data_IF_469588298578
#
_entry.id   IF_469588298578
#
_cell.length_a   1.000
_cell.length_b   1.000
_cell.length_c   1.000
_cell.angle_alpha   90.00
_cell.angle_beta   90.00
_cell.angle_gamma   90.00
#
_symmetry.space_group_name_H-M   'P 1'
#
loop_
_entity.id
_entity.type
_entity.pdbx_description
1 polymer ?
#
# COMPACT_ATOMS: atom_id res chain seq x y z
N UNK A 1 -22.53 27.05 6.61
CA UNK A 1 -21.21 25.84 6.45
C UNK A 1 -20.27 26.97 7.47
N UNK A 2 -19.99 25.75 8.65
CA UNK A 2 -18.95 26.43 9.57
C UNK A 2 -17.95 26.18 9.40
N UNK A 3 -16.90 26.80 9.09
CA UNK A 3 -15.23 26.32 9.20
C UNK A 3 -14.52 26.47 10.40
N UNK A 4 -14.04 25.02 10.85
CA UNK A 4 -13.27 24.83 12.07
C UNK A 4 -12.12 25.10 11.67
N UNK A 5 -11.13 25.72 12.82
CA UNK A 5 -10.07 25.64 12.91
C UNK A 5 -8.95 24.27 12.71
N UNK A 6 -7.53 24.59 11.90
CA UNK A 6 -6.53 23.21 12.13
C UNK A 6 -6.89 22.70 13.25
N UNK A 7 -6.62 22.79 14.34
CA UNK A 7 -6.34 22.30 15.43
C UNK A 7 -7.65 21.50 15.85
N UNK A 8 -8.64 22.15 15.85
CA UNK A 8 -9.85 21.46 16.25
C UNK A 8 -10.16 20.43 15.36
N UNK A 9 -10.06 20.43 13.89
CA UNK A 9 -10.15 18.89 13.04
C UNK A 9 -8.98 18.09 12.92
N UNK A 10 -7.75 18.52 13.64
CA UNK A 10 -6.52 17.61 14.12
C UNK A 10 -7.03 17.49 15.39
N UNK A 11 -7.80 17.54 16.40
CA UNK A 11 -7.39 17.22 17.96
C UNK A 11 -8.09 15.63 17.90
N UNK A 12 -9.28 15.08 16.81
CA UNK A 12 -9.19 13.47 17.31
C UNK A 12 -8.24 12.79 16.61
N UNK A 13 -7.64 11.95 17.79
CA UNK A 13 -6.34 10.88 17.91
C UNK A 13 -4.97 11.48 17.94
N UNK A 14 -4.79 13.14 18.17
CA UNK A 14 -3.28 13.38 18.30
C UNK A 14 -2.70 13.06 18.91
N UNK A 15 -2.67 13.08 20.19
CA UNK A 15 -2.13 12.24 21.09
C UNK A 15 -1.39 11.06 21.00
N UNK A 16 -2.72 9.79 20.41
CA UNK A 16 -2.28 8.89 20.01
C UNK A 16 -1.26 8.78 18.90
N UNK A 17 -1.75 9.63 18.05
CA UNK A 17 -0.60 9.54 16.32
C UNK A 17 1.11 10.19 17.10
N UNK A 18 1.01 11.80 18.10
CA UNK A 18 2.04 12.04 18.44
C UNK A 18 3.22 10.63 18.80
N UNK A 19 1.97 9.43 20.00
CA UNK A 19 3.25 8.95 20.44
C UNK A 19 3.44 7.79 19.62
N UNK A 20 2.37 7.50 18.33
CA UNK A 20 2.81 6.32 17.10
C UNK A 20 3.74 7.21 16.49
N UNK A 21 4.26 8.18 16.03
CA UNK A 21 5.10 8.69 15.62
C UNK A 21 6.59 8.55 15.64
N UNK A 22 7.19 8.70 17.18
CA UNK A 22 7.78 8.36 18.24
C UNK A 22 8.87 6.76 17.50
N UNK A 23 7.58 6.14 17.61
CA UNK A 23 8.38 4.61 16.86
C UNK A 23 9.30 4.81 15.89
N UNK A 24 10.14 3.80 16.30
CA UNK A 24 11.19 3.42 14.76
C UNK A 24 10.45 2.99 13.71
N UNK A 25 10.29 3.60 12.85
CA UNK A 25 9.75 3.23 10.83
C UNK A 25 10.83 2.58 10.00
N UNK A 26 10.12 2.28 9.13
CA UNK A 26 9.03 2.27 8.57
C UNK A 26 7.72 1.24 9.28
N UNK A 27 6.52 1.81 9.60
CA UNK A 27 5.23 1.07 9.56
C UNK A 27 3.95 1.61 9.40
N UNK A 28 2.88 0.36 9.07
CA UNK A 28 1.60 0.72 9.17
C UNK A 28 0.82 0.77 10.94
N UNK A 29 0.33 1.31 10.90
CA UNK A 29 -0.93 1.29 11.82
C UNK A 29 -2.14 1.12 11.29
N UNK A 30 -2.92 0.02 11.58
CA UNK A 30 -4.79 -0.17 11.78
C UNK A 30 -5.07 0.28 12.88
N UNK A 31 -6.60 0.91 12.44
CA UNK A 31 -7.32 1.32 13.37
C UNK A 31 -8.89 1.23 13.13
N UNK A 32 -9.23 -0.01 14.20
CA UNK A 32 -10.38 -0.94 13.47
C UNK A 32 -11.46 -0.14 14.13
N UNK A 33 -11.20 1.31 14.45
CA UNK A 33 -12.34 2.04 14.97
C UNK A 33 -12.06 3.39 14.64
N UNK A 34 -11.59 3.88 14.37
CA UNK A 34 -11.29 5.28 13.28
C UNK A 34 -10.77 6.08 14.65
N UNK A 35 -9.69 5.17 15.65
CA UNK A 35 -9.29 5.77 16.45
C UNK A 35 -8.05 7.07 16.51
N UNK A 36 -7.70 6.59 14.82
CA UNK A 36 -6.57 7.47 14.56
C UNK A 36 -7.10 7.91 12.75
N UNK A 37 -7.57 8.72 12.94
CA UNK A 37 -8.13 9.64 11.62
C UNK A 37 -7.46 9.80 10.53
N UNK A 38 -7.53 9.80 9.18
CA UNK A 38 -6.71 9.68 8.63
C UNK A 38 -5.62 11.03 8.38
N UNK A 39 -6.97 12.18 8.22
CA UNK A 39 -6.11 13.48 8.76
C UNK A 39 -5.16 13.79 9.93
N UNK A 40 -5.35 13.40 10.85
CA UNK A 40 -4.61 13.29 11.44
C UNK A 40 -3.47 12.39 11.58
N UNK A 41 -3.45 10.94 11.01
CA UNK A 41 -2.32 10.16 10.92
C UNK A 41 -1.38 10.79 9.87
N UNK A 42 -1.80 11.92 8.75
CA UNK A 42 -0.92 12.28 7.57
C UNK A 42 -0.39 13.31 8.44
N UNK A 43 -0.97 14.22 9.46
CA UNK A 43 0.12 15.21 10.15
C UNK A 43 0.98 14.98 10.67
N UNK A 44 1.21 13.60 10.79
CA UNK A 44 2.15 12.91 12.12
C UNK A 44 2.99 12.23 11.34
N UNK A 45 2.85 12.31 9.21
CA UNK A 45 3.35 11.34 8.64
C UNK A 45 3.47 9.91 8.88
N UNK A 46 2.10 9.50 10.05
CA UNK A 46 2.15 7.73 10.04
C UNK A 46 1.39 7.21 8.65
N UNK A 47 1.94 6.18 8.52
CA UNK A 47 1.21 5.10 7.22
C UNK A 47 0.00 4.51 7.79
N UNK A 48 -1.38 4.68 7.26
CA UNK A 48 -2.63 3.43 7.68
C UNK A 48 -2.24 2.27 6.56
N UNK A 49 -2.90 1.35 7.09
CA UNK A 49 -2.98 0.24 6.24
C UNK A 49 -4.89 0.36 6.01
N UNK A 50 -6.03 1.12 6.73
CA UNK A 50 -7.08 1.30 6.95
C UNK A 50 -7.47 3.04 6.70
N UNK A 51 -8.72 3.27 6.47
CA UNK A 51 -8.98 4.37 6.26
C UNK A 51 -10.49 5.33 5.01
N UNK A 52 -10.20 5.97 4.42
CA UNK A 52 -11.33 6.35 3.61
C UNK A 52 -10.79 6.86 2.07
N UNK A 53 -11.49 5.47 1.66
CA UNK A 53 -11.10 5.35 0.03
C UNK A 53 -12.02 5.11 -0.90
N UNK A 54 -12.86 5.97 -1.83
CA UNK A 54 -14.04 5.85 -2.33
C UNK A 54 -13.78 4.92 -3.54
N UNK A 55 -12.24 4.53 -4.09
CA UNK A 55 -12.03 3.59 -4.64
C UNK A 55 -11.02 2.34 -4.76
N UNK A 56 -11.89 1.50 -4.42
CA UNK A 56 -10.87 -0.04 -3.79
C UNK A 56 -10.90 -1.09 -5.40
N UNK A 57 -9.51 -1.70 -4.91
CA UNK A 57 -9.46 -2.71 -5.72
C UNK A 57 -10.32 -4.15 -5.03
N UNK A 58 -10.86 -4.87 -5.42
CA UNK A 58 -12.04 -5.45 -4.96
C UNK A 58 -11.06 -7.11 -4.21
N UNK A 59 -9.82 -7.10 -4.80
CA UNK A 59 -8.69 -7.96 -3.85
C UNK A 59 -8.27 -7.22 -2.68
N UNK A 60 -8.40 -6.03 -2.46
CA UNK A 60 -7.89 -5.44 -1.39
C UNK A 60 -9.21 -5.54 -0.14
N UNK A 61 -10.03 -5.36 -1.03
CA UNK A 61 -11.54 -5.51 -0.05
C UNK A 61 -11.76 -6.90 0.91
N UNK A 62 -11.21 -7.99 -0.24
CA UNK A 62 -11.30 -9.31 0.02
C UNK A 62 -10.47 -9.40 1.65
N UNK A 63 -8.96 -9.23 0.98
CA UNK A 63 -8.08 -9.28 1.83
C UNK A 63 -7.83 -8.64 2.96
N UNK A 64 -8.83 -7.01 3.29
CA UNK A 64 -8.84 -6.42 4.40
C UNK A 64 -10.09 -6.57 5.34
N UNK A 65 -11.16 -7.24 4.49
CA UNK A 65 -12.67 -8.03 5.14
C UNK A 65 -11.78 -9.30 5.95
N UNK A 66 -11.02 -10.07 5.33
CA UNK A 66 -10.57 -11.72 6.02
C UNK A 66 -9.31 -11.09 7.34
N UNK A 67 -8.33 -10.54 6.91
CA UNK A 67 -7.15 -9.78 7.62
C UNK A 67 -7.82 -9.07 9.06
N UNK A 68 -8.95 -7.89 8.78
CA UNK A 68 -10.00 -7.28 10.28
C UNK A 68 -10.64 -8.21 10.19
N UNK A 69 -11.07 -9.69 9.98
CA UNK A 69 -12.40 -10.51 10.37
C UNK A 69 -13.74 -10.07 10.75
N UNK A 70 -14.00 -8.84 9.41
CA UNK A 70 -15.58 -7.97 9.78
C UNK A 70 -16.22 -8.98 8.73
N UNK A 71 -16.16 -10.50 7.98
CA UNK A 71 -16.95 -10.82 7.37
C UNK A 71 -16.72 -10.34 5.99
N UNK A 72 -18.08 -9.85 5.07
CA UNK A 72 -18.28 -9.67 3.84
C UNK A 72 -17.50 -8.31 3.07
N UNK A 73 -16.85 -8.20 1.97
CA UNK A 73 -16.15 -7.01 1.38
C UNK A 73 -17.00 -5.96 1.06
N UNK A 74 -18.44 -6.00 1.68
CA UNK A 74 -19.68 -5.13 0.40
C UNK A 74 -19.06 -4.17 0.86
N UNK A 75 -19.33 -2.88 -0.23
CA UNK A 75 -19.06 -1.74 -0.66
C UNK A 75 -18.81 -0.94 0.29
N UNK A 76 -18.21 -0.20 1.17
CA UNK A 76 -18.12 1.31 1.37
C UNK A 76 -16.98 1.89 1.13
N UNK A 77 -17.09 3.17 1.36
CA UNK A 77 -15.79 3.85 1.21
C UNK A 77 -14.83 3.91 2.54
N UNK A 78 -14.78 3.19 3.64
CA UNK A 78 -13.94 3.09 4.41
C UNK A 78 -13.66 1.83 4.70
N UNK A 79 -12.46 1.48 4.87
CA UNK A 79 -11.75 0.07 5.19
C UNK A 79 -11.46 0.50 6.53
N UNK A 80 -11.77 -0.51 7.45
CA UNK A 80 -13.12 -1.14 7.06
C UNK A 80 -13.97 -0.78 7.40
N UNK A 81 -15.45 -1.49 6.82
CA UNK A 81 -16.62 -0.77 7.03
C UNK A 81 -17.62 -1.18 8.01
N UNK A 82 -18.12 0.12 8.67
CA UNK A 82 -18.62 -0.16 10.05
C UNK A 82 -20.50 -0.48 10.19
N UNK A 83 -20.92 -1.29 10.76
CA UNK A 83 -22.53 -1.71 11.48
C UNK A 83 -22.48 -0.82 12.17
N UNK A 84 -22.52 0.48 12.40
CA UNK A 84 -22.71 1.47 13.71
C UNK A 84 -21.65 2.31 13.99
N UNK A 85 -21.48 2.84 15.49
CA UNK A 85 -20.54 3.70 15.90
C UNK A 85 -19.35 2.62 15.86
N UNK A 86 -17.68 3.74 14.82
CA UNK A 86 -16.67 3.26 14.84
C UNK A 86 -16.05 2.25 16.22
N UNK A 87 -16.16 3.47 17.70
CA UNK A 87 -16.13 3.19 18.69
C UNK A 87 -16.30 1.98 19.31
N UNK A 88 -16.82 1.40 18.84
CA UNK A 88 -17.58 -0.64 19.39
C UNK A 88 -17.78 -1.26 17.97
N UNK A 89 -18.01 -0.79 17.04
CA UNK A 89 -18.56 -1.78 15.71
C UNK A 89 -17.69 -3.21 15.62
N UNK A 90 -16.67 -2.86 15.51
CA UNK A 90 -15.39 -4.46 15.73
C UNK A 90 -14.87 -4.62 16.92
N UNK A 91 -15.36 -4.63 18.03
CA UNK A 91 -15.29 -4.48 18.85
C UNK A 91 -14.95 -6.72 19.32
N UNK A 92 -15.73 -7.44 18.19
CA UNK A 92 -16.10 -8.62 18.60
C UNK A 92 -15.55 -9.42 17.63
N UNK A 93 -15.05 -8.34 17.10
CA UNK A 93 -14.68 -9.11 16.13
C UNK A 93 -12.97 -10.12 15.88
N UNK A 94 -12.35 -10.95 15.49
CA UNK A 94 -11.02 -12.13 15.17
C UNK A 94 -10.72 -11.43 14.03
N UNK A 95 -9.48 -10.99 14.06
CA UNK A 95 -8.99 -10.73 13.15
C UNK A 95 -7.23 -11.21 12.86
N UNK A 96 -6.73 -11.32 11.54
CA UNK A 96 -6.06 -12.35 11.40
C UNK A 96 -4.10 -11.12 11.40
N UNK A 97 -3.81 -10.84 12.44
CA UNK A 97 -2.47 -10.44 12.83
C UNK A 97 -1.81 -10.85 11.86
N UNK A 98 -1.71 -12.29 11.27
CA UNK A 98 -0.71 -12.71 10.22
C UNK A 98 -1.17 -11.83 8.97
N UNK A 99 -1.95 -11.90 8.11
CA UNK A 99 -2.35 -10.74 7.20
C UNK A 99 -2.38 -9.49 7.35
N UNK A 100 -2.37 -8.92 8.81
CA UNK A 100 -2.10 -7.37 8.72
C UNK A 100 -0.46 -7.46 8.99
N UNK A 101 0.03 -8.27 9.18
CA UNK A 101 1.54 -7.98 9.06
C UNK A 101 1.72 -8.48 8.16
N UNK A 102 1.98 -8.55 7.10
CA UNK A 102 2.01 -8.85 5.54
C UNK A 102 2.02 -7.51 5.07
N UNK A 103 0.77 -6.76 5.56
CA UNK A 103 0.51 -5.35 5.05
C UNK A 103 1.87 -4.38 5.89
N UNK A 104 2.23 -4.93 6.73
CA UNK A 104 3.84 -4.03 7.62
C UNK A 104 3.11 -3.37 8.41
N UNK A 105 1.58 -3.85 9.42
CA UNK A 105 0.82 -3.41 10.42
C UNK A 105 1.41 -3.90 11.58
N UNK A 106 2.54 -3.13 11.71
CA UNK A 106 2.86 -3.10 13.14
C UNK A 106 2.53 -2.62 14.52
N UNK A 107 1.74 -1.73 14.25
CA UNK A 107 0.68 -1.21 15.55
C UNK A 107 -0.83 -1.13 15.50
N UNK A 108 -1.33 -1.29 16.54
CA UNK A 108 -2.70 -0.81 16.37
C UNK A 108 -3.45 -0.08 17.03
N UNK A 109 -5.04 0.53 16.78
CA UNK A 109 -5.28 2.05 17.46
C UNK A 109 -6.51 1.60 17.38
N UNK A 110 -6.84 1.09 18.70
CA UNK A 110 -8.49 0.99 19.19
C UNK A 110 -9.46 1.99 19.96
N UNK A 111 -10.49 2.16 20.19
CA UNK A 111 -11.25 2.39 21.32
C UNK A 111 -11.71 1.61 22.23
N UNK A 112 -11.62 0.87 22.30
CA UNK A 112 -11.61 -0.55 23.11
C UNK A 112 -10.90 -1.74 23.08
N UNK A 113 -11.09 -2.56 24.33
CA UNK A 113 -9.65 -3.34 24.50
C UNK A 113 -9.97 -4.81 23.85
N UNK A 114 -8.36 -4.83 23.40
CA UNK A 114 -8.69 -5.97 22.03
C UNK A 114 -7.46 -7.25 23.37
N UNK A 115 -8.13 -8.45 23.12
CA UNK A 115 -6.99 -9.97 23.46
C UNK A 115 -7.11 -10.98 23.00
N UNK A 116 -6.35 -9.93 21.44
CA UNK A 116 -5.91 -11.46 20.50
C UNK A 116 -4.59 -11.73 20.42
N UNK A 117 -4.64 -12.96 20.36
CA UNK A 117 -2.75 -13.70 20.15
C UNK A 117 -2.44 -13.52 19.59
N UNK A 118 -0.82 -13.10 19.73
CA UNK A 118 -0.09 -12.92 19.05
C UNK A 118 -0.11 -11.45 19.33
N UNK A 119 -0.59 -10.49 19.52
CA UNK A 119 -0.96 -8.63 20.36
C UNK A 119 -0.53 -8.45 21.54
N UNK A 120 0.10 -7.46 21.44
CA UNK A 120 0.92 -7.06 23.45
C UNK A 120 0.16 -5.68 22.68
N UNK A 121 -0.69 -5.00 24.40
CA UNK A 121 -0.51 -4.29 24.72
C UNK A 121 0.74 -3.11 25.19
N UNK A 122 0.55 -1.96 24.88
CA UNK A 122 1.93 -0.94 24.61
C UNK A 122 1.71 0.13 25.23
N UNK A 123 0.50 0.82 25.63
CA UNK A 123 -0.06 1.86 26.43
C UNK A 123 -1.25 2.20 26.03
N UNK A 124 -2.23 2.64 26.76
CA UNK A 124 -3.34 4.10 26.67
C UNK A 124 -3.37 5.16 26.82
N UNK A 125 -3.43 5.81 25.79
CA UNK A 125 -3.49 7.54 25.62
C UNK A 125 -4.96 8.22 25.46
N UNK A 126 -5.46 8.26 26.73
CA UNK A 126 -7.17 9.30 26.46
C UNK A 126 -7.99 7.66 26.64
N UNK A 127 -8.36 8.06 25.46
CA UNK A 127 -9.36 6.75 25.43
C UNK A 127 -8.65 5.71 24.22
N UNK A 128 -8.01 5.71 23.76
CA UNK A 128 -7.25 5.09 22.41
C UNK A 128 -6.02 4.06 22.93
N UNK A 129 -6.48 2.79 22.89
CA UNK A 129 -5.63 1.57 23.58
C UNK A 129 -4.75 1.38 21.95
N UNK A 130 -3.12 1.52 22.39
CA UNK A 130 -2.01 0.93 21.36
C UNK A 130 -1.76 -0.44 21.92
N UNK A 131 -1.47 -1.45 20.71
CA UNK A 131 -1.43 -2.12 20.32
C UNK A 131 0.28 -2.71 19.70
N UNK A 132 1.04 -3.81 20.19
CA UNK A 132 2.09 -3.69 18.92
C UNK A 132 1.49 -5.47 18.45
N UNK A 133 1.33 -5.35 16.83
CA UNK A 133 1.42 -7.02 16.25
C UNK A 133 2.92 -7.48 16.48
N UNK A 134 2.99 -8.53 17.10
CA UNK A 134 4.33 -9.63 17.06
C UNK A 134 4.14 -10.22 16.04
N UNK A 135 3.39 -10.09 14.95
CA UNK A 135 3.63 -10.73 13.69
C UNK A 135 3.63 -10.15 12.59
N UNK A 136 4.13 -8.65 12.57
CA UNK A 136 4.56 -7.84 11.36
C UNK A 136 5.82 -8.39 10.88
N UNK A 137 5.45 -7.88 9.68
CA UNK A 137 6.72 -8.42 8.59
C UNK A 137 7.45 -6.63 8.48
N UNK A 138 8.56 -6.73 7.96
CA UNK A 138 9.18 -5.59 7.74
C UNK A 138 8.70 -5.16 6.07
N UNK A 139 9.15 -4.07 5.66
CA UNK A 139 8.27 -3.17 4.51
C UNK A 139 8.81 -3.75 3.42
N UNK A 140 9.90 -4.11 3.28
CA UNK A 140 10.25 -5.08 2.25
C UNK A 140 11.01 -6.61 2.89
N UNK A 141 11.18 -7.46 2.30
CA UNK A 141 12.29 -8.52 2.31
C UNK A 141 12.38 -9.20 1.11
N UNK A 142 13.43 -10.77 0.92
CA UNK A 142 14.02 -11.20 -0.04
C UNK A 142 13.39 -12.55 0.56
N UNK A 143 12.75 -13.36 -0.43
CA UNK A 143 12.29 -14.51 -0.25
C UNK A 143 12.83 -15.69 -1.10
N UNK A 144 12.94 -16.75 -1.01
CA UNK A 144 13.70 -17.72 -1.41
C UNK A 144 13.01 -19.06 -1.88
N UNK A 145 11.66 -19.10 -1.27
CA UNK A 145 10.86 -20.55 -2.07
C UNK A 145 9.20 -19.54 -2.68
N UNK A 146 9.03 -20.36 -3.71
CA UNK A 146 8.03 -20.15 -4.24
C UNK A 146 7.06 -21.01 -4.11
N UNK A 147 5.17 -20.89 -3.81
CA UNK A 147 4.22 -21.57 -4.10
C UNK A 147 3.65 -20.85 -5.21
N UNK A 148 2.84 -22.06 -6.33
CA UNK A 148 2.12 -21.43 -7.00
C UNK A 148 0.09 -20.86 -6.27
N UNK A 149 -0.17 -19.30 -6.55
CA UNK A 149 -1.34 -19.22 -6.02
C UNK A 149 -2.14 -19.69 -6.43
N UNK A 150 -3.37 -20.53 -5.46
CA UNK A 150 -4.33 -21.15 -5.59
C UNK A 150 -5.94 -20.07 -5.76
N UNK A 151 -6.47 -20.66 -5.70
CA UNK A 151 -8.00 -19.93 -5.89
C UNK A 151 -8.64 -19.38 -4.43
N UNK A 152 -8.10 -19.72 -3.45
CA UNK A 152 -7.87 -19.71 -2.00
C UNK A 152 -6.80 -18.71 -1.72
N UNK A 153 -6.77 -17.86 -2.35
CA UNK A 153 -4.79 -17.34 -1.92
C UNK A 153 -4.95 -17.00 -0.37
N UNK A 154 -5.69 -16.47 0.48
CA UNK A 154 -5.99 -16.13 1.49
C UNK A 154 -5.62 -17.47 2.82
N UNK A 155 -6.51 -18.20 2.19
CA UNK A 155 -6.50 -19.37 3.34
C UNK A 155 -4.82 -20.15 2.99
N UNK A 156 -4.26 -20.01 1.84
CA UNK A 156 -3.25 -20.28 1.54
C UNK A 156 -2.22 -19.86 2.45
N UNK A 157 -1.96 -18.48 1.98
CA UNK A 157 -1.24 -17.71 2.96
C UNK A 157 -1.46 -17.46 4.62
N UNK A 158 -2.48 -18.19 5.00
CA UNK A 158 -2.25 -17.94 6.69
C UNK A 158 -2.15 -19.72 6.77
N UNK A 159 -2.12 -20.45 5.91
CA UNK A 159 -1.05 -21.75 6.35
C UNK A 159 -0.06 -21.88 6.23
N UNK A 160 0.18 -20.93 5.82
CA UNK A 160 1.86 -21.00 5.54
C UNK A 160 2.55 -21.05 7.14
N UNK A 161 3.59 -21.52 7.45
CA UNK A 161 4.65 -21.79 8.68
C UNK A 161 5.14 -20.24 8.81
N UNK A 162 5.49 -19.81 7.42
CA UNK A 162 6.68 -18.13 7.57
C UNK A 162 6.14 -18.25 6.50
N UNK A 163 5.15 -16.90 6.85
CA UNK A 163 4.28 -15.80 5.08
C UNK A 163 5.85 -15.39 4.84
N UNK A 164 6.90 -14.54 5.45
CA UNK A 164 7.97 -14.57 4.85
C UNK A 164 9.08 -15.41 3.89
N UNK A 165 8.82 -16.19 4.22
CA UNK A 165 9.83 -17.31 3.76
C UNK A 165 9.76 -17.73 2.49
N UNK A 166 8.35 -17.70 2.58
CA UNK A 166 7.08 -18.71 1.25
C UNK A 166 6.47 -17.31 0.21
N UNK A 167 6.84 -17.45 -0.99
CA UNK A 167 6.22 -16.31 -1.63
C UNK A 167 4.94 -17.03 -2.81
N UNK A 168 3.19 -16.26 -2.60
CA UNK A 168 3.14 -16.50 -3.85
C UNK A 168 3.42 -16.21 -4.80
N UNK A 169 3.20 -16.62 -6.22
CA UNK A 169 3.39 -16.46 -7.51
C UNK A 169 2.52 -16.42 -8.45
N UNK A 170 2.14 -15.82 -9.74
CA UNK A 170 1.42 -16.00 -10.51
C UNK A 170 1.77 -16.59 -11.88
N UNK A 171 0.96 -17.38 -12.65
CA UNK A 171 1.90 -17.74 -13.91
C UNK A 171 3.04 -18.34 -14.13
N UNK A 172 3.58 -18.05 -14.96
CA UNK A 172 4.78 -18.67 -15.32
C UNK A 172 5.78 -17.74 -14.67
N UNK A 173 5.69 -17.62 -14.07
CA UNK A 173 6.66 -16.87 -12.97
C UNK A 173 7.90 -17.77 -12.77
N UNK A 174 9.09 -16.95 -12.01
CA UNK A 174 10.62 -18.04 -11.86
C UNK A 174 10.02 -18.44 -10.12
N UNK A 175 10.30 -19.64 -10.69
CA UNK A 175 9.74 -20.62 -9.20
C UNK A 175 11.30 -20.90 -8.47
N UNK A 176 11.32 -20.62 -7.54
CA UNK A 176 12.43 -20.88 -6.09
C UNK A 176 12.11 -22.04 -5.48
N UNK A 177 13.17 -22.99 -4.94
CA UNK A 177 13.01 -24.63 -3.83
C UNK A 177 14.04 -24.56 -3.22
N UNK A 178 14.38 -23.12 -2.45
CA UNK A 178 15.76 -22.96 -1.72
C UNK A 178 15.18 -22.53 -0.64
N UNK A 179 15.12 -23.67 0.97
CA UNK A 179 14.67 -23.35 2.15
C UNK A 179 15.67 -22.88 3.05
N UNK A 180 15.35 -21.51 2.79
CA UNK A 180 16.23 -20.64 3.80
C UNK A 180 15.25 -19.49 4.08
N UNK A 181 15.99 -19.07 5.29
CA UNK A 181 14.84 -17.82 5.88
C UNK A 181 15.04 -16.62 4.51
N UNK A 182 13.71 -15.83 5.23
CA UNK A 182 13.61 -14.30 4.35
C UNK A 182 15.22 -13.67 4.88
N UNK A 183 15.77 -12.95 3.73
CA UNK A 183 16.66 -11.74 3.87
C UNK A 183 15.92 -10.34 4.26
N UNK A 184 16.67 -9.61 4.73
CA UNK A 184 16.05 -8.30 4.84
C UNK A 184 16.36 -7.29 3.33
N UNK A 185 15.31 -6.38 2.88
CA UNK A 185 15.20 -5.58 2.14
C UNK A 185 15.32 -4.04 3.01
N UNK A 186 16.18 -2.74 2.41
CA UNK A 186 15.87 -2.00 3.18
C UNK A 186 15.17 -1.02 1.91
N UNK A 187 13.89 -0.04 2.37
CA UNK A 187 13.53 1.24 1.54
C UNK A 187 14.16 2.05 2.18
N UNK A 188 14.82 2.72 0.94
CA UNK A 188 16.12 3.89 1.13
C UNK A 188 15.65 4.98 0.69
N UNK A 189 14.27 4.74 0.05
CA UNK A 189 13.37 6.05 -0.22
C UNK A 189 12.03 5.75 -0.45
N UNK A 190 10.95 6.59 0.26
CA UNK A 190 9.57 5.92 -0.51
C UNK A 190 8.42 7.13 -0.74
N UNK A 191 8.07 7.43 -1.40
CA UNK A 191 7.26 8.16 -2.26
C UNK A 191 6.24 7.84 -3.18
N UNK A 192 5.02 8.21 -3.54
CA UNK A 192 3.83 7.61 -3.94
C UNK A 192 4.05 7.19 -5.61
N UNK A 193 4.63 7.78 -5.94
CA UNK A 193 5.01 7.67 -7.75
C UNK A 193 6.26 6.69 -7.74
N UNK A 194 7.42 6.65 -6.54
CA UNK A 194 9.08 5.99 -6.78
C UNK A 194 8.78 5.71 -4.86
N UNK A 195 9.63 4.36 -5.38
CA UNK A 195 9.93 3.57 -4.36
C UNK A 195 11.69 3.30 -4.40
N UNK A 196 12.68 3.28 -3.65
CA UNK A 196 13.90 3.19 -4.25
C UNK A 196 14.19 1.66 -2.75
N UNK A 197 15.14 0.56 -3.18
CA UNK A 197 14.85 -0.03 -1.86
C UNK A 197 16.79 -0.63 -2.09
N UNK A 198 17.10 -1.11 -0.90
CA UNK A 198 18.34 -1.80 -1.04
C UNK A 198 18.21 -3.31 -0.96
N UNK A 199 19.03 -4.11 -1.43
CA UNK A 199 18.67 -5.49 -1.06
C UNK A 199 19.85 -6.19 -1.34
N UNK A 200 20.58 -7.53 -0.20
CA UNK A 200 21.29 -8.47 -0.34
C UNK A 200 20.93 -9.91 -0.19
N UNK A 201 20.89 -10.67 -1.78
CA UNK A 201 21.02 -12.15 -1.62
C UNK A 201 22.30 -13.04 -1.88
N UNK A 202 22.00 -14.45 -1.35
CA UNK A 202 23.59 -15.00 -1.74
C UNK A 202 22.99 -15.82 -3.16
N UNK A 203 21.93 -15.66 -3.77
CA UNK A 203 21.47 -16.52 -4.61
C UNK A 203 20.20 -15.78 -5.43
N UNK A 204 19.57 -16.55 -6.00
CA UNK A 204 18.32 -16.05 -6.81
C UNK A 204 16.89 -15.72 -6.35
N UNK A 205 15.93 -14.95 -5.73
CA UNK A 205 15.37 -14.43 -4.57
C UNK A 205 14.35 -13.81 -5.02
N UNK A 206 12.82 -13.80 -4.36
CA UNK A 206 11.84 -12.55 -4.90
C UNK A 206 11.76 -12.17 -4.02
N UNK A 207 12.35 -10.37 -4.39
CA UNK A 207 12.06 -9.39 -3.60
C UNK A 207 10.42 -8.80 -3.56
N UNK A 208 10.19 -8.89 -2.13
CA UNK A 208 8.31 -8.81 -1.71
C UNK A 208 8.38 -7.50 -1.13
N UNK A 209 7.35 -6.76 -1.19
CA UNK A 209 7.39 -5.56 -0.77
C UNK A 209 5.88 -5.22 -0.04
N UNK A 210 5.89 -4.92 0.82
CA UNK A 210 4.16 -4.91 1.24
C UNK A 210 3.35 -3.83 0.93
N UNK A 211 3.15 -4.06 -0.39
CA UNK A 211 2.48 -2.52 -1.30
C UNK A 211 1.87 -3.44 -2.12
N UNK A 212 0.42 -2.37 -2.39
CA UNK A 212 -0.65 -3.37 -3.14
C UNK A 212 -0.22 -2.92 -4.13
N UNK A 213 -0.21 -4.23 -5.21
CA UNK A 213 0.27 -4.34 -6.58
C UNK A 213 -1.09 -3.52 -7.15
N UNK A 214 -0.87 -2.80 -8.21
CA UNK A 214 -1.51 -1.80 -9.33
C UNK A 214 -0.93 -1.97 -10.81
N UNK A 215 -1.78 -2.06 -11.80
CA UNK A 215 -1.25 -1.87 -12.83
C UNK A 215 -0.43 -0.53 -13.10
N UNK A 216 0.93 -0.44 -13.84
CA UNK A 216 1.49 0.51 -14.34
C UNK A 216 2.88 0.89 -13.49
N UNK A 217 3.09 0.33 -12.85
CA UNK A 217 4.46 0.03 -11.90
C UNK A 217 5.24 -0.46 -12.78
N UNK A 218 6.44 0.06 -12.85
CA UNK A 218 7.55 -0.60 -13.38
C UNK A 218 8.86 -0.10 -12.60
N UNK A 219 9.90 -1.38 -12.62
CA UNK A 219 10.70 -1.36 -11.74
C UNK A 219 12.02 -1.72 -12.53
N UNK A 220 13.34 -1.30 -11.97
CA UNK A 220 14.52 -1.62 -12.73
C UNK A 220 15.64 -2.25 -11.48
N UNK A 221 16.25 -2.84 -11.67
CA UNK A 221 17.62 -4.03 -10.89
C UNK A 221 18.28 -3.46 -11.62
N UNK A 222 19.75 -2.84 -10.89
CA UNK A 222 20.95 -2.36 -11.03
C UNK A 222 21.19 -2.02 -12.81
N UNK A 223 20.02 -1.19 -12.76
CA UNK A 223 20.10 -0.51 -14.20
C UNK A 223 19.38 -1.28 -15.05
N UNK A 224 18.79 -2.38 -15.07
CA UNK A 224 18.11 -3.64 -16.15
C UNK A 224 16.86 -3.26 -16.07
N UNK A 225 15.11 -2.99 -16.67
CA UNK A 225 14.38 -3.08 -16.51
C UNK A 225 13.75 -4.35 -16.27
N UNK A 226 13.23 -4.80 -15.04
CA UNK A 226 12.42 -6.03 -15.11
C UNK A 226 10.88 -5.81 -14.47
N UNK A 227 9.82 -6.92 -14.67
CA UNK A 227 8.91 -6.91 -14.36
C UNK A 227 8.49 -6.58 -13.16
N UNK A 228 7.53 -6.17 -12.59
CA UNK A 228 6.73 -6.59 -11.19
C UNK A 228 5.53 -7.11 -11.55
N UNK A 229 5.88 -8.07 -10.64
CA UNK A 229 4.83 -9.17 -10.32
C UNK A 229 3.64 -9.12 -9.15
N UNK A 230 3.01 -9.18 -9.39
CA UNK A 230 1.67 -9.83 -7.88
C UNK A 230 2.06 -10.48 -7.67
N UNK A 231 2.19 -11.01 -6.23
CA UNK A 231 2.61 -11.70 -5.51
C UNK A 231 1.76 -11.90 -4.31
N UNK A 232 1.37 -13.40 -3.52
CA UNK A 232 0.80 -13.51 -2.39
C UNK A 232 -0.95 -12.62 -2.63
N UNK A 233 -0.81 -12.94 -4.09
CA UNK A 233 -2.49 -12.48 -4.27
C UNK A 233 -2.80 -10.70 -4.49
N UNK A 234 -2.00 -9.56 -3.53
CA UNK A 234 -2.04 -8.54 -3.72
C UNK A 234 -0.72 -7.53 -3.89
N UNK A 235 0.15 -8.19 -3.06
CA UNK A 235 1.47 -7.79 -3.29
C UNK A 235 2.25 -7.31 -4.24
N UNK A 236 2.98 -6.53 -4.37
CA UNK A 236 4.31 -6.14 -5.16
C UNK A 236 5.58 -7.40 -5.28
N UNK A 237 6.22 -7.82 -5.80
CA UNK A 237 7.25 -8.69 -6.64
C UNK A 237 8.23 -8.41 -7.53
N UNK A 238 9.12 -8.10 -6.87
CA UNK A 238 10.48 -7.94 -8.03
C UNK A 238 11.48 -9.65 -7.92
N UNK A 239 11.96 -9.73 -8.91
CA UNK A 239 12.47 -11.45 -9.51
C UNK A 239 14.02 -10.47 -9.41
N UNK A 240 14.57 -11.41 -8.49
CA UNK A 240 16.29 -10.95 -8.55
C UNK A 240 17.06 -11.93 -8.46
N UNK A 241 17.79 -12.35 -10.15
CA UNK A 241 17.99 -13.57 -10.65
C UNK A 241 19.46 -13.97 -10.22
N UNK A 242 20.40 -12.77 -9.79
CA UNK A 242 21.43 -13.06 -8.98
C UNK A 242 21.94 -12.82 -7.54
N UNK A 243 22.85 -13.42 -7.34
CA UNK A 243 23.47 -13.11 -5.95
C UNK A 243 24.32 -11.64 -5.91
N UNK A 244 24.06 -11.04 -5.13
CA UNK A 244 25.13 -10.17 -4.25
C UNK A 244 23.94 -8.78 -3.96
N UNK A 245 24.77 -7.76 -4.04
CA UNK A 245 23.59 -6.11 -3.44
C UNK A 245 23.15 -5.72 -4.75
N UNK A 246 22.00 -5.90 -4.71
CA UNK A 246 20.67 -4.91 -5.58
C UNK A 246 20.68 -3.61 -5.03
N UNK A 247 20.36 -2.58 -5.93
CA UNK A 247 20.07 -1.42 -6.15
C UNK A 247 18.63 -1.84 -6.95
N UNK A 248 17.48 -1.00 -6.50
CA UNK A 248 16.47 -1.25 -6.73
C UNK A 248 15.30 -0.34 -6.63
N UNK A 249 15.06 0.02 -8.14
CA UNK A 249 13.90 1.59 -8.07
C UNK A 249 12.64 0.61 -8.91
N UNK A 250 11.43 1.24 -8.38
CA UNK A 250 9.90 1.14 -8.39
C UNK A 250 9.56 2.21 -9.09
N UNK A 251 9.05 2.68 -10.16
CA UNK A 251 8.58 3.63 -10.69
C UNK A 251 6.94 3.68 -11.06
N UNK A 252 6.08 4.56 -10.67
CA UNK A 252 5.01 4.31 -11.32
C UNK A 252 4.61 5.22 -12.42
N UNK A 253 4.21 4.85 -13.59
CA UNK A 253 4.12 5.12 -14.85
C UNK A 253 2.80 4.60 -15.55
N UNK A 254 1.30 4.87 -15.54
CA UNK A 254 0.58 4.49 -16.07
C UNK A 254 0.29 4.86 -17.52
N UNK A 255 -0.30 4.06 -18.22
CA UNK A 255 -0.64 4.50 -19.30
C UNK A 255 -1.55 5.60 -19.50
N UNK A 256 -2.38 5.68 -18.75
CA UNK A 256 -3.48 6.37 -18.74
C UNK A 256 -2.92 8.32 -19.03
N UNK A 257 -2.29 8.18 -17.98
CA UNK A 257 -1.08 9.31 -18.13
C UNK A 257 -0.34 10.02 -19.39
N UNK A 258 0.06 8.94 -19.65
CA UNK A 258 0.98 8.75 -21.16
C UNK A 258 0.28 9.08 -22.20
N UNK A 259 -1.12 8.75 -22.30
CA UNK A 259 -1.99 8.39 -23.69
C UNK A 259 -2.81 9.73 -23.65
N UNK A 260 -3.23 10.07 -21.82
CA UNK A 260 -3.58 11.60 -22.08
C UNK A 260 -2.73 12.74 -22.03
N UNK A 261 -1.46 12.85 -22.04
CA UNK A 261 -0.56 13.92 -22.59
C UNK A 261 -0.72 13.66 -23.59
N UNK A 262 -0.11 12.44 -24.79
CA UNK A 262 -0.04 12.33 -26.09
C UNK A 262 -1.28 13.23 -26.65
N UNK A 263 -2.43 13.29 -25.88
CA UNK A 263 -3.75 13.75 -26.47
C UNK A 263 -4.18 15.05 -26.30
N UNK A 264 -3.42 15.33 -25.15
CA UNK A 264 -3.37 17.05 -24.69
C UNK A 264 -2.60 17.85 -25.90
N UNK A 265 -1.46 17.06 -25.81
CA UNK A 265 -0.30 17.81 -26.71
C UNK A 265 -1.07 17.59 -28.46
N UNK A 266 -1.52 17.19 -28.95
CA UNK A 266 -2.20 16.84 -29.97
C UNK A 266 -3.44 18.15 -29.70
N UNK A 267 -4.05 17.65 -29.07
CA UNK A 267 -5.63 18.62 -29.43
C UNK A 267 -4.70 20.79 -29.36
N UNK A 268 -3.64 20.55 -28.56
CA UNK A 268 -2.82 21.57 -28.03
C UNK A 268 -2.48 22.32 -29.83
N UNK A 269 -1.64 21.57 -30.27
CA UNK A 269 -0.93 21.75 -31.44
C UNK A 269 -1.92 21.80 -31.96
N UNK A 270 -3.37 21.68 -32.71
CA UNK A 270 -4.21 21.33 -33.34
C UNK A 270 -5.04 22.37 -33.54
N UNK A 271 -4.91 23.43 -32.06
CA UNK A 271 -5.81 24.33 -31.43
C UNK A 271 -4.55 25.80 -32.18
N UNK A 272 -3.39 26.08 -31.80
CA UNK A 272 -2.56 26.82 -32.29
C UNK A 272 -2.10 26.77 -33.95
N UNK A 273 -2.80 25.46 -35.08
CA UNK A 273 -2.87 25.05 -36.45
C UNK A 273 -3.89 26.07 -36.54
N UNK A 274 -5.04 25.88 -35.96
CA UNK A 274 -6.23 26.59 -36.14
C UNK A 274 -6.26 28.08 -35.92
N UNK A 275 -5.85 28.45 -34.70
CA UNK A 275 -5.55 29.95 -34.64
C UNK A 275 -4.25 31.07 -35.56
N UNK A 276 -3.39 30.13 -36.07
CA UNK A 276 -2.61 30.42 -36.85
C UNK A 276 -3.33 30.59 -38.44
N UNK A 277 -4.13 29.70 -38.70
CA UNK A 277 -4.59 29.90 -40.00
C UNK A 277 -5.74 30.63 -40.25
N UNK A 278 -6.60 31.21 -39.14
CA UNK A 278 -7.71 32.26 -38.77
C UNK A 278 -7.17 33.48 -38.96
N UNK A 279 -5.68 33.73 -38.23
CA UNK A 279 -4.87 35.17 -38.26
C UNK A 279 -4.28 35.11 -39.80
N UNK A 280 -3.75 34.52 -40.25
CA UNK A 280 -3.47 34.78 -42.07
C UNK A 280 -4.47 34.86 -42.77
N UNK A 281 -5.64 34.10 -42.61
CA UNK A 281 -7.04 34.51 -43.60
C UNK A 281 -7.48 35.92 -43.25
N UNK A 282 -7.06 36.35 -41.49
CA UNK A 282 -7.84 37.85 -41.24
C UNK A 282 -6.78 38.85 -42.03
N UNK A 283 -5.75 38.81 -42.09
CA UNK A 283 -4.17 39.38 -42.47
C UNK A 283 -4.68 39.19 -44.28
N UNK A 284 -5.08 38.83 -44.60
CA UNK A 284 -5.54 38.95 -46.33
C UNK A 284 -6.67 39.25 -47.10
N UNK A 285 -7.61 39.83 -45.53
CA UNK A 285 -8.66 40.26 -46.50
C UNK A 285 -8.87 41.64 -46.66
N UNK A 286 -8.79 41.79 -48.10
CA UNK A 286 -8.30 43.71 -48.60
C UNK A 286 -9.52 44.72 -47.68
N UNK A 287 -8.46 45.77 -47.61
CA UNK A 287 -9.83 46.46 -47.96
C UNK A 287 -9.89 46.78 -48.78
N UNK A 288 -11.50 46.70 -48.45
CA UNK A 288 -12.60 47.43 -49.14
C UNK A 288 -12.81 48.68 -49.05
N UNK A 289 -12.13 49.77 -50.65
CA UNK A 289 -12.56 51.33 -50.70
C UNK A 289 -14.21 51.98 -50.42
#
# INVERSE_FOLDING_TARGET
>A
MKFISRDTALAPGREAAAALAEQPGPFRVYSPSYSLPMQTAAAFNLHLADGVEPVHLAVVDQFMARAGGYGDPGFSVTIPHFDGPPESALRDVQPSLKLLGLLNVKYLAAEFPMAWEGLAAEAQIGRTFIYRNRLALPRAWVAYQTQPVQSDWLGQLESLPDVQAVVLTEGDAPTLNTPRPASAAEVTHFAPDRIRLAAATDGPGWLVLSEIWYPGWTAVVDGAPVPVARVDGLLRGVYLPNAGAHNISLEYRPASVIWGGRLAWATLLAIVAAAGIWAARATFRPKNP
#
